data_IF_592793347500
#
_entry.id   IF_592793347500
#
_cell.length_a   1.000
_cell.length_b   1.000
_cell.length_c   1.000
_cell.angle_alpha   90.00
_cell.angle_beta   90.00
_cell.angle_gamma   90.00
#
_symmetry.space_group_name_H-M   'P 1'
#
loop_
_entity.id
_entity.type
_entity.pdbx_description
1 polymer ?
#
# COMPACT_ATOMS: atom_id res chain seq x y z
N UNK A 1 10.56 -15.48 14.49
CA UNK A 1 10.20 -15.47 16.53
C UNK A 1 10.05 -14.27 16.45
N UNK A 2 10.63 -13.23 16.70
CA UNK A 2 11.05 -12.04 17.32
C UNK A 2 9.97 -11.11 16.05
N UNK A 3 10.03 -11.15 14.93
CA UNK A 3 9.21 -10.48 14.02
C UNK A 3 7.37 -11.10 13.89
N UNK A 4 7.34 -12.39 14.45
CA UNK A 4 5.76 -12.73 14.70
C UNK A 4 5.46 -12.43 16.14
N UNK A 5 5.86 -12.11 16.90
CA UNK A 5 5.99 -11.54 18.31
C UNK A 5 5.32 -9.80 17.93
N UNK A 6 6.67 -9.19 17.37
CA UNK A 6 6.47 -7.69 16.69
C UNK A 6 5.17 -7.30 15.95
N UNK A 7 4.91 -8.36 15.05
CA UNK A 7 3.63 -7.70 14.13
C UNK A 7 2.04 -8.18 15.07
N UNK A 8 2.44 -9.21 15.91
CA UNK A 8 1.31 -9.89 17.23
C UNK A 8 0.81 -8.58 17.77
N UNK A 9 2.03 -8.03 18.82
CA UNK A 9 1.81 -6.88 19.19
C UNK A 9 1.14 -5.13 17.88
N UNK A 10 1.79 -5.11 17.33
CA UNK A 10 0.83 -4.02 16.71
C UNK A 10 0.02 -4.42 16.03
N UNK A 11 -1.02 -5.83 16.11
CA UNK A 11 -2.18 -5.99 16.15
C UNK A 11 -2.15 -6.47 14.42
N UNK A 12 -1.37 -7.33 14.32
CA UNK A 12 -1.51 -7.81 12.71
C UNK A 12 -0.94 -9.63 12.60
N UNK A 13 -1.78 -10.21 12.11
CA UNK A 13 -1.58 -11.50 11.86
C UNK A 13 -0.26 -11.91 11.15
N UNK A 14 1.34 -12.40 12.25
CA UNK A 14 2.21 -13.25 11.60
C UNK A 14 2.08 -13.95 10.33
N UNK A 15 1.83 -14.40 9.74
CA UNK A 15 0.98 -15.38 8.61
C UNK A 15 0.42 -14.44 7.16
N UNK A 16 -0.05 -13.51 7.55
CA UNK A 16 -0.09 -12.35 5.97
C UNK A 16 1.04 -11.63 6.06
N UNK A 17 1.91 -11.57 7.35
CA UNK A 17 2.84 -10.97 6.44
C UNK A 17 4.29 -11.37 5.52
N UNK A 18 4.75 -11.53 4.78
CA UNK A 18 5.43 -12.11 3.21
C UNK A 18 6.65 -12.63 4.07
N UNK A 19 7.72 -11.22 4.80
CA UNK A 19 8.24 -11.81 5.01
C UNK A 19 8.54 -12.74 6.41
N UNK A 20 8.14 -12.27 7.08
CA UNK A 20 7.71 -13.48 8.39
C UNK A 20 7.35 -15.11 7.84
N UNK A 21 5.63 -14.84 7.14
CA UNK A 21 5.98 -16.21 6.32
C UNK A 21 7.18 -16.61 5.79
N UNK A 22 7.49 -16.25 4.80
CA UNK A 22 8.97 -16.55 4.01
C UNK A 22 10.38 -17.10 4.96
N UNK A 23 10.51 -16.24 5.65
CA UNK A 23 11.23 -16.75 7.21
C UNK A 23 11.07 -17.54 7.71
N UNK A 24 9.70 -17.96 8.11
CA UNK A 24 9.48 -19.96 8.41
C UNK A 24 9.64 -20.48 7.27
N UNK A 25 9.36 -20.27 6.23
CA UNK A 25 9.09 -21.68 5.42
C UNK A 25 10.58 -21.86 5.04
N UNK A 26 11.43 -20.98 5.09
CA UNK A 26 12.64 -21.58 4.81
C UNK A 26 13.74 -21.69 6.34
N UNK A 27 12.67 -21.61 7.26
CA UNK A 27 13.37 -22.40 8.46
C UNK A 27 14.25 -21.62 9.76
N UNK A 28 14.04 -20.29 8.81
CA UNK A 28 14.97 -19.60 10.15
C UNK A 28 14.43 -18.60 11.28
N UNK A 29 12.93 -19.05 11.25
CA UNK A 29 12.19 -18.86 12.93
C UNK A 29 11.15 -19.34 12.76
N UNK A 30 10.49 -18.71 13.85
CA UNK A 30 8.84 -19.33 14.40
C UNK A 30 7.82 -18.61 14.16
N UNK A 31 7.12 -18.62 13.16
CA UNK A 31 5.84 -17.72 12.92
C UNK A 31 5.06 -18.19 13.68
N UNK A 32 4.39 -19.30 13.83
CA UNK A 32 3.63 -19.96 15.04
C UNK A 32 3.60 -19.25 16.75
N UNK A 33 2.65 -18.17 16.66
CA UNK A 33 2.81 -17.70 18.10
C UNK A 33 2.83 -18.77 19.67
N UNK A 34 2.35 -20.03 19.37
CA UNK A 34 1.97 -20.79 20.06
C UNK A 34 3.31 -21.83 20.31
N UNK A 35 4.30 -21.49 19.25
CA UNK A 35 5.65 -22.64 19.63
C UNK A 35 6.53 -21.62 20.06
N UNK A 36 6.26 -20.62 20.14
CA UNK A 36 7.34 -19.44 20.59
C UNK A 36 7.08 -18.94 22.29
N UNK A 37 8.29 -19.90 22.88
CA UNK A 37 8.54 -19.53 24.35
C UNK A 37 8.70 -18.03 24.47
N UNK A 38 8.30 -17.39 25.80
CA UNK A 38 8.63 -15.62 26.09
C UNK A 38 9.17 -15.72 27.04
N UNK A 39 10.30 -15.51 27.08
CA UNK A 39 11.13 -15.37 28.52
C UNK A 39 11.09 -14.23 29.06
N UNK A 40 11.09 -13.88 30.41
CA UNK A 40 11.24 -12.82 31.05
C UNK A 40 9.55 -12.36 31.24
N UNK A 41 8.92 -11.11 31.35
CA UNK A 41 8.01 -10.57 31.20
C UNK A 41 6.75 -10.82 30.28
N UNK A 42 5.49 -11.31 30.96
CA UNK A 42 4.27 -11.35 30.21
C UNK A 42 3.78 -9.90 29.50
N UNK A 43 3.43 -10.49 27.70
CA UNK A 43 3.23 -9.54 27.22
C UNK A 43 1.80 -9.29 26.66
N UNK A 44 0.97 -9.86 27.69
CA UNK A 44 -0.46 -9.78 27.75
C UNK A 44 -1.38 -8.52 27.55
N UNK A 45 -0.52 -7.31 28.41
CA UNK A 45 -1.07 -5.68 28.15
C UNK A 45 -0.21 -5.00 27.38
N UNK A 46 0.64 -5.83 26.59
CA UNK A 46 1.64 -4.67 25.74
C UNK A 46 0.41 -5.01 23.75
N UNK A 47 -0.68 -4.14 23.87
CA UNK A 47 -1.20 -3.73 22.36
C UNK A 47 -1.00 -2.51 22.03
N UNK A 48 -0.48 -2.77 20.62
CA UNK A 48 -0.47 -1.63 20.05
C UNK A 48 -1.14 -0.90 18.78
N UNK A 49 -2.39 -1.71 18.31
CA UNK A 49 -3.04 -1.52 17.28
C UNK A 49 -2.95 -0.59 16.19
N UNK A 50 -2.03 -1.01 15.32
CA UNK A 50 -1.37 -0.10 14.09
C UNK A 50 -2.66 -0.12 13.19
N UNK A 51 -2.32 1.06 12.25
CA UNK A 51 -3.47 1.16 11.56
C UNK A 51 -2.58 1.15 10.24
N UNK A 52 -2.71 0.79 9.31
CA UNK A 52 -2.32 0.58 8.02
C UNK A 52 -2.16 2.21 6.92
N UNK A 53 -0.86 2.08 6.00
CA UNK A 53 -1.12 3.92 5.47
C UNK A 53 -2.09 3.56 4.12
N UNK A 54 -3.21 2.24 4.12
CA UNK A 54 -4.04 1.98 3.14
C UNK A 54 -5.09 2.24 4.19
N UNK A 55 -4.98 2.11 5.18
CA UNK A 55 -6.63 2.03 5.64
C UNK A 55 -7.00 3.69 6.26
N UNK A 56 -5.65 4.26 6.37
CA UNK A 56 -5.74 5.71 6.87
C UNK A 56 -5.84 6.21 5.45
N UNK A 57 -5.64 5.58 4.26
CA UNK A 57 -5.96 6.55 3.65
C UNK A 57 -7.25 6.47 2.17
N UNK A 58 -7.83 5.29 2.38
CA UNK A 58 -8.94 4.74 2.15
C UNK A 58 -9.94 5.25 3.61
N UNK A 59 -9.80 5.67 4.44
CA UNK A 59 -10.63 6.65 5.48
C UNK A 59 -10.82 8.21 4.84
N UNK A 60 -9.54 8.32 4.73
CA UNK A 60 -9.45 10.05 4.03
C UNK A 60 -9.98 10.31 2.83
N UNK A 61 -10.59 8.98 1.82
CA UNK A 61 -10.67 9.32 0.37
C UNK A 61 -11.46 8.30 0.28
N UNK A 62 -12.69 8.03 0.53
CA UNK A 62 -13.32 7.11 0.60
C UNK A 62 -13.81 7.23 -1.23
N UNK A 63 -13.56 8.20 -1.87
CA UNK A 63 -14.10 7.76 -3.57
C UNK A 63 -12.88 7.17 -3.84
N UNK A 64 -11.76 6.79 -3.75
CA UNK A 64 -10.59 6.62 -3.80
C UNK A 64 -10.35 4.57 -3.78
N UNK A 65 -10.16 4.63 -5.10
CA UNK A 65 -9.69 3.10 -5.68
C UNK A 65 -8.16 3.01 -6.12
N UNK A 66 -7.34 1.91 -5.09
CA UNK A 66 -6.26 1.64 -5.32
C UNK A 66 -5.52 0.12 -5.92
N UNK A 67 -5.61 0.31 -6.98
CA UNK A 67 -5.12 -1.15 -8.05
C UNK A 67 -4.25 -1.04 -8.00
N UNK A 68 -3.02 -0.93 -6.63
CA UNK A 68 -1.63 -1.44 -7.01
C UNK A 68 -1.07 -2.72 -6.53
N UNK A 69 -0.89 -3.74 -7.65
CA UNK A 69 -1.05 -4.88 -7.78
C UNK A 69 0.55 -5.07 -8.65
N UNK A 70 1.56 -5.90 -7.63
CA UNK A 70 2.62 -6.02 -8.24
C UNK A 70 3.66 -4.86 -8.51
N UNK A 71 3.22 -3.60 -8.23
CA UNK A 71 4.13 -2.36 -8.16
C UNK A 71 5.14 -2.58 -7.29
N UNK A 72 6.32 -2.04 -7.84
CA UNK A 72 7.76 -1.41 -6.97
C UNK A 72 7.70 -0.49 -6.02
N UNK A 73 8.22 0.14 -4.89
CA UNK A 73 8.69 0.95 -4.35
C UNK A 73 8.40 1.93 -4.93
N UNK A 74 8.91 2.34 -6.49
CA UNK A 74 9.46 3.09 -7.24
C UNK A 74 8.08 4.30 -7.47
N UNK A 75 6.78 3.05 -7.84
CA UNK A 75 5.58 3.86 -8.01
C UNK A 75 4.89 3.68 -6.81
N UNK A 76 4.81 2.90 -6.00
CA UNK A 76 4.16 2.68 -4.78
C UNK A 76 4.31 4.09 -3.31
N UNK A 77 5.45 4.43 -3.29
CA UNK A 77 5.63 5.68 -2.35
C UNK A 77 5.62 6.58 -2.69
N UNK A 78 5.71 7.01 -4.13
CA UNK A 78 5.38 8.63 -4.49
C UNK A 78 3.64 8.67 -4.73
N UNK A 79 3.16 7.52 -4.59
CA UNK A 79 1.51 7.41 -4.46
C UNK A 79 1.25 7.52 -3.18
N UNK A 80 1.11 6.81 -2.33
CA UNK A 80 0.80 6.85 -0.82
C UNK A 80 1.64 8.27 -0.14
N UNK A 81 2.44 8.92 -0.83
CA UNK A 81 3.36 9.97 -0.15
C UNK A 81 2.48 10.92 -0.47
N UNK A 82 2.11 11.31 -1.89
CA UNK A 82 1.29 12.64 -2.35
C UNK A 82 -0.19 12.12 -1.84
N UNK A 83 -0.74 11.04 -1.43
CA UNK A 83 -2.15 11.53 -0.92
C UNK A 83 -1.85 11.36 0.77
N UNK A 84 -1.12 11.21 1.45
CA UNK A 84 -0.58 11.79 2.76
C UNK A 84 -0.07 13.13 2.77
N UNK A 85 0.04 13.55 1.65
CA UNK A 85 0.74 15.03 1.46
C UNK A 85 -0.39 15.91 1.05
N UNK A 86 -1.59 15.49 0.63
CA UNK A 86 -2.53 15.98 0.09
C UNK A 86 -3.83 16.32 1.39
N UNK A 87 -4.08 14.48 2.40
CA UNK A 87 -4.76 14.68 3.19
C UNK A 87 -4.16 15.70 4.30
N UNK A 88 -2.84 16.05 4.41
CA UNK A 88 -2.24 16.57 5.41
C UNK A 88 -2.34 18.18 4.98
N UNK A 89 -2.75 18.42 3.37
CA UNK A 89 -2.96 19.76 3.34
C UNK A 89 -4.68 20.18 3.11
N UNK A 90 -5.13 19.69 3.37
CA UNK A 90 -7.36 19.36 3.79
C UNK A 90 -7.86 19.14 2.49
N UNK A 91 -7.09 18.56 1.33
CA UNK A 91 -7.63 18.20 0.03
C UNK A 91 -8.47 17.56 0.10
N UNK A 92 -9.40 17.34 -0.94
CA UNK A 92 -10.29 16.86 -1.06
C UNK A 92 -10.24 15.98 -2.88
N UNK A 93 -10.56 14.45 -2.71
CA UNK A 93 -11.11 14.05 -4.46
C UNK A 93 -12.55 15.16 -4.72
N UNK A 94 -12.24 15.85 -5.90
CA UNK A 94 -13.30 16.25 -7.19
C UNK A 94 -14.36 15.11 -7.13
N UNK A 95 -14.27 13.89 -6.86
CA UNK A 95 -14.88 12.94 -7.55
C UNK A 95 -14.58 11.10 -7.31
N UNK A 96 -14.96 10.54 -8.04
CA UNK A 96 -14.09 8.99 -7.92
C UNK A 96 -12.74 9.21 -8.41
N UNK A 97 -12.15 8.32 -8.34
CA UNK A 97 -10.44 8.35 -8.51
C UNK A 97 -10.04 7.20 -8.49
N UNK A 98 -9.58 5.93 -9.71
CA UNK A 98 -9.21 4.95 -9.34
C UNK A 98 -7.72 5.06 -9.67
N UNK A 99 -6.51 4.95 -9.40
CA UNK A 99 -5.01 4.48 -9.30
C UNK A 99 -4.40 3.23 -9.55
N UNK A 100 -3.91 2.75 -10.98
CA UNK A 100 -3.92 1.62 -10.96
C UNK A 100 -2.05 1.95 -10.93
N UNK A 101 -1.29 0.95 -10.34
CA UNK A 101 0.72 0.82 -11.03
C UNK A 101 0.50 -0.64 -10.44
N UNK A 102 1.66 -1.18 -11.33
CA UNK A 102 2.52 -1.96 -11.57
C UNK A 102 1.58 -3.22 -12.53
N UNK A 103 2.04 -4.36 -12.50
CA UNK A 103 1.20 -5.55 -13.54
C UNK A 103 0.33 -5.70 -13.73
N UNK A 104 -1.16 -5.18 -14.49
CA UNK A 104 -2.45 -5.08 -14.40
C UNK A 104 -2.80 -5.88 -15.53
N UNK A 105 -3.31 -7.30 -15.70
CA UNK A 105 -3.88 -8.13 -16.79
C UNK A 105 -5.62 -7.29 -17.44
N UNK A 106 -5.69 -6.20 -17.07
CA UNK A 106 -7.34 -5.63 -17.59
C UNK A 106 -7.82 -4.63 -17.02
N UNK A 107 -8.31 -3.42 -17.18
CA UNK A 107 -8.72 -2.31 -16.23
C UNK A 107 -10.80 -3.01 -16.35
N UNK A 108 -10.93 -4.24 -16.16
CA UNK A 108 -11.92 -4.99 -15.70
C UNK A 108 -12.40 -4.33 -14.43
N UNK A 109 -13.91 -3.70 -14.39
CA UNK A 109 -14.64 -3.31 -13.07
C UNK A 109 -13.83 -2.27 -12.74
N UNK A 110 -12.77 -1.42 -13.32
CA UNK A 110 -12.20 0.23 -12.73
C UNK A 110 -13.32 1.14 -13.64
N UNK A 111 -13.90 2.27 -12.66
CA UNK A 111 -14.26 3.27 -12.65
C UNK A 111 -13.81 4.13 -14.05
N UNK A 112 -15.09 5.61 -14.19
CA UNK A 112 -14.67 6.48 -14.80
C UNK A 112 -13.72 7.54 -13.67
N UNK A 113 -12.57 7.93 -14.49
CA UNK A 113 -11.16 8.79 -13.71
C UNK A 113 -10.22 7.64 -13.35
N UNK A 114 -9.53 8.06 -13.96
CA UNK A 114 -8.54 6.82 -13.97
C UNK A 114 -7.21 7.40 -14.00
N UNK A 115 -6.16 7.20 -13.29
CA UNK A 115 -4.53 7.73 -12.92
C UNK A 115 -3.63 6.58 -13.29
N UNK A 116 -3.14 6.07 -14.11
CA UNK A 116 -2.27 4.86 -14.89
C UNK A 116 -1.09 5.36 -14.48
N UNK A 117 -0.30 4.43 -13.30
CA UNK A 117 1.09 4.97 -13.01
C UNK A 117 1.95 3.98 -13.45
N UNK A 118 3.20 4.22 -14.78
CA UNK A 118 4.47 4.16 -14.97
C UNK A 118 3.99 2.93 -16.12
N UNK A 119 5.98 2.56 -16.10
CA UNK A 119 5.47 2.10 -17.86
C UNK A 119 5.12 0.21 -17.69
N UNK A 120 4.87 -0.18 -16.25
CA UNK A 120 4.40 -1.40 -16.18
C UNK A 120 2.60 -1.10 -16.49
N UNK A 121 2.09 -0.22 -16.58
CA UNK A 121 0.67 -0.04 -16.84
C UNK A 121 0.68 0.19 -18.15
N UNK A 122 1.78 0.47 -19.33
CA UNK A 122 1.75 1.19 -20.57
C UNK A 122 0.39 0.18 -21.42
N UNK A 123 0.45 -1.28 -21.16
CA UNK A 123 -0.36 -1.97 -22.24
C UNK A 123 -1.77 -1.65 -21.71
N UNK A 124 -2.03 -0.97 -21.33
CA UNK A 124 -3.64 -1.07 -20.66
C UNK A 124 -4.29 0.02 -21.34
N UNK A 125 -3.16 0.67 -21.12
CA UNK A 125 -3.54 1.93 -22.28
C UNK A 125 -2.41 2.75 -22.82
N UNK A 126 -1.92 2.88 -24.02
CA UNK A 126 -0.58 3.09 -24.39
C UNK A 126 -0.53 4.70 -24.36
N UNK A 127 -1.40 5.85 -24.95
CA UNK A 127 -1.41 7.56 -24.80
C UNK A 127 -1.61 7.65 -23.61
N UNK A 128 -2.29 6.83 -22.69
CA UNK A 128 -2.62 7.41 -21.41
C UNK A 128 -2.72 6.94 -20.05
N UNK A 129 -0.96 6.99 -19.85
CA UNK A 129 -0.59 6.83 -18.41
C UNK A 129 0.36 8.26 -17.87
N UNK A 130 1.17 7.69 -16.71
CA UNK A 130 2.05 8.56 -16.91
C UNK A 130 3.44 7.50 -16.90
N UNK A 131 3.87 8.30 -17.56
CA UNK A 131 5.28 7.58 -18.50
C UNK A 131 6.32 7.40 -17.20
N UNK A 132 7.29 6.63 -17.09
CA UNK A 132 8.53 6.18 -16.04
C UNK A 132 8.47 4.96 -15.01
N UNK A 133 9.84 4.51 -14.74
CA UNK A 133 10.04 3.50 -14.17
C UNK A 133 11.53 4.17 -13.06
N UNK A 134 11.15 4.43 -12.21
CA UNK A 134 9.52 5.25 -11.44
C UNK A 134 9.19 6.43 -12.76
N UNK A 135 8.05 6.92 -12.67
CA UNK A 135 7.57 8.23 -12.94
C UNK A 135 8.78 9.21 -11.82
N UNK A 136 9.01 10.44 -12.86
CA UNK A 136 9.52 11.43 -12.48
C UNK A 136 8.79 12.09 -10.96
N UNK A 137 10.12 12.73 -10.41
CA UNK A 137 9.45 13.06 -9.10
C UNK A 137 8.04 14.11 -8.97
N UNK A 138 7.73 14.73 -9.57
CA UNK A 138 6.47 16.05 -9.78
C UNK A 138 5.60 15.24 -10.69
N UNK A 139 5.54 13.89 -11.26
CA UNK A 139 4.93 13.13 -12.51
C UNK A 139 3.76 13.16 -11.80
N UNK A 140 4.00 12.57 -10.51
CA UNK A 140 2.89 11.92 -9.71
C UNK A 140 1.57 13.42 -8.93
N UNK A 141 2.68 13.49 -8.55
CA UNK A 141 1.57 14.76 -7.49
C UNK A 141 1.24 15.92 -8.65
N UNK A 142 1.86 16.16 -9.42
CA UNK A 142 1.31 17.14 -11.06
C UNK A 142 0.15 16.49 -11.32
N UNK A 143 -0.08 15.37 -11.80
CA UNK A 143 -1.16 14.64 -12.11
C UNK A 143 -2.47 14.58 -10.87
N UNK A 144 -2.08 14.16 -9.79
CA UNK A 144 -2.94 14.56 -8.64
C UNK A 144 -3.93 15.85 -8.47
N UNK A 145 -3.37 16.48 -8.74
CA UNK A 145 -3.71 18.42 -8.96
C UNK A 145 -5.40 18.23 -9.70
N UNK A 146 -5.02 17.73 -10.71
CA UNK A 146 -5.78 17.65 -11.70
C UNK A 146 -6.97 16.68 -11.00
N UNK A 147 -6.89 16.12 -10.07
CA UNK A 147 -8.29 15.51 -9.41
C UNK A 147 -8.76 15.74 -7.89
N UNK A 148 -8.31 16.95 -7.41
CA UNK A 148 -7.99 17.73 -6.24
C UNK A 148 -8.56 18.80 -6.50
N UNK A 149 -9.54 19.34 -5.45
CA UNK A 149 -10.23 20.44 -5.09
C UNK A 149 -8.87 21.11 -4.40
#
# INVERSE_FOLDING_TARGET
AVDSIGSSLMGFNPSQIETVRFGFEAGLGEMNLKEIEIMGADLKDLKMNFELPQEEIKRSFPHLELAIEQACCGCAVPIFSSLSRIRKEGGQLKGPLTIVAGKKSSLSGVKENLMLVGDCTESLSPDAYLKGCPPGEDGITRVFREFIE
#
